data_IF_865300601191
#
_entry.id   IF_865300601191
#
_cell.length_a   1.000
_cell.length_b   1.000
_cell.length_c   1.000
_cell.angle_alpha   90.00
_cell.angle_beta   90.00
_cell.angle_gamma   90.00
#
_symmetry.space_group_name_H-M   'P 1'
#
loop_
_entity.id
_entity.type
_entity.pdbx_description
1 polymer ?
#
# COMPACT_ATOMS: atom_id res chain seq x y z
N UNK A 1 -19.13 4.74 43.80
CA UNK A 1 -19.99 3.46 44.40
C UNK A 1 -20.01 2.30 43.23
N UNK A 2 -20.15 2.90 41.52
CA UNK A 2 -20.07 2.04 40.72
C UNK A 2 -18.76 1.25 40.72
N UNK A 3 -17.64 1.57 41.04
CA UNK A 3 -16.45 0.91 41.38
C UNK A 3 -16.18 0.21 42.22
N UNK A 4 -16.87 -0.01 43.63
CA UNK A 4 -16.65 -1.03 44.48
C UNK A 4 -17.47 -2.21 44.21
N UNK A 5 -18.73 -2.19 43.73
CA UNK A 5 -19.78 -3.13 42.99
C UNK A 5 -19.03 -3.90 41.89
N UNK A 6 -18.32 -3.23 40.90
CA UNK A 6 -17.24 -4.63 40.16
C UNK A 6 -16.24 -5.43 40.74
N UNK A 7 -15.85 -5.12 41.79
CA UNK A 7 -14.69 -6.06 42.73
C UNK A 7 -15.06 -6.56 43.57
N UNK A 8 -16.89 -6.64 44.02
CA UNK A 8 -17.50 -7.59 44.80
C UNK A 8 -18.03 -8.71 44.06
N UNK A 9 -18.81 -8.43 42.89
CA UNK A 9 -18.94 -9.58 41.50
C UNK A 9 -17.65 -10.62 41.27
N UNK A 10 -16.68 -9.55 41.02
CA UNK A 10 -14.77 -10.61 41.08
C UNK A 10 -14.60 -11.67 41.72
N UNK A 11 -15.12 -11.22 43.39
CA UNK A 11 -14.86 -12.61 44.40
C UNK A 11 -15.34 -13.78 44.64
N UNK A 12 -16.84 -13.61 43.85
CA UNK A 12 -17.87 -14.47 44.31
C UNK A 12 -17.02 -15.64 43.32
N UNK A 13 -16.32 -15.80 41.89
CA UNK A 13 -15.84 -16.46 41.21
C UNK A 13 -14.56 -17.19 42.17
N UNK A 14 -14.89 -18.55 43.28
CA UNK A 14 -13.90 -19.15 43.80
C UNK A 14 -13.06 -19.65 42.92
N UNK A 15 -12.12 -19.02 42.25
CA UNK A 15 -10.91 -20.01 41.37
C UNK A 15 -9.53 -19.24 42.12
N UNK A 16 -8.77 -20.56 41.85
CA UNK A 16 -7.24 -19.94 42.36
C UNK A 16 -6.62 -19.38 41.33
N UNK A 17 -5.59 -18.72 41.93
CA UNK A 17 -4.59 -17.37 40.96
C UNK A 17 -4.36 -18.46 39.84
N UNK A 18 -3.87 -19.65 39.58
CA UNK A 18 -3.36 -20.58 38.60
C UNK A 18 -4.61 -20.77 37.78
N UNK A 19 -6.00 -20.55 37.52
CA UNK A 19 -6.95 -21.00 36.73
C UNK A 19 -7.07 -19.31 35.98
N UNK A 20 -6.98 -18.51 36.97
CA UNK A 20 -6.92 -16.85 36.17
C UNK A 20 -6.20 -16.60 35.38
N UNK A 21 -5.01 -17.20 35.34
CA UNK A 21 -3.34 -16.99 34.91
C UNK A 21 -4.25 -17.97 33.33
N UNK A 22 -4.37 -18.83 33.47
CA UNK A 22 -4.61 -19.83 32.62
C UNK A 22 -6.14 -19.11 31.57
N UNK A 23 -6.98 -18.64 32.06
CA UNK A 23 -7.84 -18.11 31.15
C UNK A 23 -7.63 -16.91 30.62
N UNK A 24 -6.84 -15.93 31.24
CA UNK A 24 -6.47 -14.63 31.18
C UNK A 24 -4.84 -15.02 29.80
N UNK A 25 -4.45 -15.77 29.96
CA UNK A 25 -3.46 -16.74 28.96
C UNK A 25 -4.37 -16.86 27.21
N UNK A 26 -5.28 -17.34 27.97
CA UNK A 26 -6.14 -18.28 26.70
C UNK A 26 -7.27 -17.12 25.77
N UNK A 27 -7.36 -15.83 26.32
CA UNK A 27 -8.12 -14.71 26.20
C UNK A 27 -6.76 -13.88 25.21
N UNK A 28 -5.97 -13.58 25.94
CA UNK A 28 -4.49 -13.13 24.86
C UNK A 28 -4.00 -13.72 23.80
N UNK A 29 -4.14 -15.39 23.65
CA UNK A 29 -3.50 -15.92 22.77
C UNK A 29 -4.87 -15.89 21.83
N UNK A 30 -6.37 -15.89 21.85
CA UNK A 30 -7.04 -15.88 21.13
C UNK A 30 -6.89 -14.32 20.80
N UNK A 31 -6.71 -13.42 21.07
CA UNK A 31 -6.50 -12.21 20.48
C UNK A 31 -5.51 -11.65 19.77
N UNK A 32 -4.24 -12.48 20.01
CA UNK A 32 -3.44 -12.19 19.09
C UNK A 32 -3.28 -13.54 17.73
N UNK A 33 -3.75 -14.44 17.93
CA UNK A 33 -4.42 -15.05 16.61
C UNK A 33 -5.11 -14.39 15.70
N UNK A 34 -6.23 -13.75 16.53
CA UNK A 34 -7.26 -12.99 15.56
C UNK A 34 -6.47 -11.95 15.36
N UNK A 35 -5.73 -10.86 15.76
CA UNK A 35 -5.14 -9.88 14.84
C UNK A 35 -4.07 -10.56 14.04
N UNK A 36 -3.36 -11.47 14.36
CA UNK A 36 -2.25 -12.55 12.80
C UNK A 36 -2.75 -12.87 11.73
N UNK A 37 -4.25 -12.80 11.66
CA UNK A 37 -5.26 -13.76 10.76
C UNK A 37 -5.54 -12.44 10.08
N UNK A 38 -5.84 -11.07 10.88
CA UNK A 38 -6.32 -9.98 9.69
C UNK A 38 -4.94 -8.87 9.29
N UNK A 39 -3.60 -9.32 10.08
CA UNK A 39 -2.11 -8.62 9.49
C UNK A 39 -1.75 -9.15 8.79
N UNK A 40 -2.33 -10.69 8.29
CA UNK A 40 -1.50 -11.63 7.22
C UNK A 40 -1.86 -10.44 5.68
N UNK A 41 -3.49 -10.81 5.43
CA UNK A 41 -3.88 -10.28 4.04
C UNK A 41 -3.47 -9.05 3.93
N UNK A 42 -3.45 -7.76 4.93
CA UNK A 42 -2.80 -6.61 4.78
C UNK A 42 -1.31 -6.34 4.46
N UNK A 43 -0.54 -7.04 4.90
CA UNK A 43 1.50 -7.06 4.39
C UNK A 43 1.02 -7.41 2.96
N UNK A 44 -0.18 -7.55 2.25
CA UNK A 44 0.70 -8.16 0.83
C UNK A 44 -0.05 -6.88 0.15
N UNK A 45 0.63 -6.44 -0.94
CA UNK A 45 0.28 -5.79 -2.22
C UNK A 45 0.51 -6.21 -3.20
N UNK A 46 -0.40 -6.28 -4.32
CA UNK A 46 -0.54 -6.48 -5.65
C UNK A 46 0.00 -5.46 -6.47
N UNK A 47 1.08 -5.53 -7.66
CA UNK A 47 0.81 -5.05 -8.48
C UNK A 47 0.32 -5.62 -10.28
N UNK A 48 -0.14 -4.68 -10.83
CA UNK A 48 -0.78 -5.59 -11.82
C UNK A 48 0.48 -6.18 -12.89
N UNK A 49 -0.42 -6.81 -13.73
CA UNK A 49 0.79 -7.61 -14.69
C UNK A 49 1.47 -6.62 -16.20
N UNK A 50 0.76 -5.33 -16.10
CA UNK A 50 0.93 -4.64 -17.44
C UNK A 50 1.76 -3.39 -15.85
N UNK A 51 2.24 -3.45 -15.08
CA UNK A 51 2.96 -2.13 -14.14
C UNK A 51 3.94 -2.57 -13.78
N UNK A 52 4.62 -1.22 -13.54
CA UNK A 52 6.06 -2.08 -12.55
C UNK A 52 5.39 -0.52 -11.66
N UNK A 53 5.64 -1.50 -10.18
CA UNK A 53 5.59 -0.59 -9.20
C UNK A 53 6.62 -0.06 -8.60
N UNK A 54 6.55 1.21 -7.55
CA UNK A 54 7.59 1.41 -6.86
C UNK A 54 6.49 1.67 -5.67
N UNK A 55 7.55 1.44 -4.49
CA UNK A 55 7.44 1.49 -2.95
C UNK A 55 7.09 2.88 -2.50
N UNK A 56 5.77 2.82 -2.16
CA UNK A 56 5.33 4.50 -1.26
C UNK A 56 5.18 4.36 0.12
N UNK A 57 5.93 5.34 1.01
CA UNK A 57 4.80 5.00 2.17
C UNK A 57 3.64 5.86 2.28
N UNK A 58 2.83 4.91 3.14
CA UNK A 58 1.14 5.89 3.15
C UNK A 58 1.40 7.13 4.10
N UNK A 59 2.41 7.16 5.04
CA UNK A 59 2.58 8.33 6.00
C UNK A 59 3.45 9.01 6.17
N UNK A 60 4.40 9.25 5.41
CA UNK A 60 5.97 10.00 4.71
C UNK A 60 5.24 10.64 3.22
N UNK A 61 4.21 9.63 2.51
CA UNK A 61 4.18 9.76 1.39
C UNK A 61 5.62 9.90 0.10
N UNK A 62 6.77 9.35 0.84
CA UNK A 62 8.57 8.98 -0.12
C UNK A 62 7.63 7.76 -0.72
N UNK A 63 8.61 8.11 -2.32
CA UNK A 63 8.40 6.86 -2.81
C UNK A 63 9.93 6.54 -2.67
N UNK A 64 10.32 5.84 -2.36
CA UNK A 64 11.65 4.94 -2.74
C UNK A 64 11.86 4.60 -4.01
N UNK A 65 12.96 5.02 -4.68
CA UNK A 65 13.45 5.01 -6.27
C UNK A 65 14.45 4.21 -6.24
N UNK A 66 15.03 3.51 -4.96
CA UNK A 66 15.95 2.25 -4.93
C UNK A 66 15.92 0.88 -5.92
N UNK A 67 14.54 0.73 -5.44
CA UNK A 67 14.18 -0.69 -5.80
C UNK A 67 12.96 -0.66 -6.84
N UNK A 68 12.90 -0.81 -8.01
CA UNK A 68 11.85 -1.47 -9.38
C UNK A 68 11.01 -2.44 -9.19
N UNK A 69 9.71 -2.65 -8.52
CA UNK A 69 9.37 -4.25 -8.22
C UNK A 69 8.51 -4.53 -9.78
N UNK A 70 8.50 -5.79 -10.08
CA UNK A 70 8.05 -6.01 -10.84
C UNK A 70 6.56 -6.23 -10.74
N UNK A 71 5.69 -6.94 -11.92
CA UNK A 71 4.90 -7.72 -11.33
C UNK A 71 4.47 -8.65 -10.97
N UNK A 72 3.25 -8.77 -9.71
CA UNK A 72 3.50 -10.10 -8.43
C UNK A 72 2.76 -9.02 -7.47
N UNK A 73 2.56 -10.22 -6.21
CA UNK A 73 2.29 -10.13 -5.12
C UNK A 73 3.49 -9.89 -4.07
N UNK A 74 3.36 -8.92 -3.43
CA UNK A 74 5.13 -8.43 -3.04
C UNK A 74 4.67 -8.26 -1.40
N UNK A 75 5.39 -8.75 -0.37
CA UNK A 75 5.04 -8.39 0.88
C UNK A 75 5.63 -7.34 1.55
N UNK A 76 5.07 -6.01 1.79
CA UNK A 76 5.94 -4.72 1.40
C UNK A 76 5.72 -4.38 3.21
N UNK A 77 5.03 -5.04 3.84
CA UNK A 77 4.31 -4.54 5.10
C UNK A 77 3.58 -3.58 5.23
N UNK A 78 2.89 -3.28 6.24
CA UNK A 78 1.28 -2.23 6.93
C UNK A 78 1.87 -1.15 6.26
N UNK A 79 0.98 -0.49 5.51
CA UNK A 79 0.94 1.04 5.31
C UNK A 79 1.90 1.36 4.43
N UNK A 80 2.38 0.78 3.32
CA UNK A 80 2.99 0.81 2.17
C UNK A 80 2.39 0.31 1.35
N UNK A 81 2.41 1.46 -0.03
CA UNK A 81 1.54 1.45 -1.04
C UNK A 81 2.18 1.32 -2.18
N UNK A 82 1.54 0.93 -3.53
CA UNK A 82 2.68 0.97 -4.74
C UNK A 82 2.18 2.21 -5.62
N UNK A 83 3.15 2.65 -6.40
CA UNK A 83 2.59 3.72 -7.02
C UNK A 83 3.64 2.23 -8.64
N UNK A 84 1.79 2.96 -9.28
CA UNK A 84 1.97 1.54 -10.64
C UNK A 84 2.62 2.70 -11.78
N UNK A 85 3.21 2.31 -12.71
CA UNK A 85 3.29 2.81 -13.90
C UNK A 85 3.20 1.89 -15.00
N UNK A 86 2.47 1.86 -15.98
CA UNK A 86 2.39 0.90 -16.99
C UNK A 86 3.71 0.80 -17.77
N UNK A 87 3.94 -0.60 -17.69
CA UNK A 87 5.30 -1.06 -18.79
C UNK A 87 4.99 -1.14 -20.18
N UNK A 88 3.98 -1.02 -20.51
CA UNK A 88 3.31 -1.33 -21.87
C UNK A 88 3.60 -0.17 -22.58
N UNK A 89 3.76 0.12 -24.18
CA UNK A 89 4.13 0.44 -24.99
C UNK A 89 2.49 2.08 -25.17
N UNK A 90 3.32 2.58 -25.22
CA UNK A 90 2.59 4.20 -24.18
C UNK A 90 2.94 5.23 -25.64
N UNK A 91 1.75 5.12 -26.91
CA UNK A 91 1.91 6.16 -28.05
C UNK A 91 1.38 7.03 -27.18
N UNK A 92 2.29 8.48 -27.90
CA UNK A 92 2.32 9.70 -27.82
C UNK A 92 2.24 10.72 -28.85
N UNK A 93 0.90 11.41 -29.15
CA UNK A 93 0.81 11.89 -30.55
C UNK A 93 0.71 13.56 -30.52
N UNK A 94 1.34 14.59 -30.38
CA UNK A 94 1.46 15.87 -30.57
C UNK A 94 0.97 16.16 -31.93
N UNK A 95 -0.04 16.44 -32.30
CA UNK A 95 -1.12 16.75 -33.66
C UNK A 95 -1.97 17.87 -33.15
N UNK A 96 -2.16 18.44 -34.45
CA UNK A 96 -3.04 19.98 -34.79
C UNK A 96 -2.81 20.77 -33.16
N UNK A 97 -3.47 21.54 -32.53
CA UNK A 97 -3.59 22.06 -31.57
C UNK A 97 -2.66 21.75 -30.37
N UNK A 98 -2.13 20.47 -30.55
CA UNK A 98 -1.70 20.34 -29.80
C UNK A 98 0.12 20.06 -29.96
N UNK A 99 0.14 20.24 -31.33
CA UNK A 99 1.70 19.89 -32.22
C UNK A 99 2.44 20.74 -31.42
N UNK A 100 3.97 20.83 -31.43
CA UNK A 100 4.70 21.73 -31.23
C UNK A 100 5.07 22.52 -31.91
N UNK A 101 4.48 24.23 -31.61
CA UNK A 101 4.91 25.53 -32.66
C UNK A 101 6.11 25.93 -32.39
N UNK A 102 6.90 26.33 -32.95
CA UNK A 102 7.89 27.00 -33.06
C UNK A 102 8.17 27.96 -33.69
N UNK A 103 8.24 29.53 -33.08
CA UNK A 103 8.52 30.81 -33.76
C UNK A 103 9.72 31.10 -34.75
N UNK A 104 9.98 31.12 -35.64
CA UNK A 104 11.36 31.89 -36.13
C UNK A 104 10.83 32.78 -36.57
N UNK A 105 12.05 33.77 -36.98
CA UNK A 105 12.27 35.37 -37.51
C UNK A 105 11.74 34.60 -39.11
N UNK A 106 11.11 33.52 -39.81
CA UNK A 106 10.35 33.24 -40.72
C UNK A 106 9.38 32.79 -41.12
N UNK A 107 8.78 32.71 -39.51
CA UNK A 107 7.41 32.65 -39.39
C UNK A 107 6.85 31.36 -38.45
N UNK A 108 5.96 31.25 -38.16
CA UNK A 108 5.17 29.68 -37.28
C UNK A 108 5.26 28.63 -37.95
N UNK A 109 6.24 27.35 -37.64
CA UNK A 109 6.53 25.98 -37.66
C UNK A 109 5.55 25.17 -37.24
N UNK A 110 4.52 24.61 -37.43
CA UNK A 110 3.90 23.59 -36.39
C UNK A 110 4.41 22.11 -36.95
N UNK A 111 5.20 21.40 -35.81
CA UNK A 111 5.78 19.90 -35.93
C UNK A 111 5.15 19.28 -35.60
N UNK A 112 3.95 18.11 -36.04
CA UNK A 112 3.50 16.84 -35.83
C UNK A 112 4.49 16.26 -34.98
N UNK A 113 4.25 15.44 -34.23
CA UNK A 113 5.49 14.22 -33.70
C UNK A 113 4.69 13.26 -32.96
N UNK A 114 4.94 11.88 -33.43
CA UNK A 114 4.19 10.56 -32.96
C UNK A 114 5.72 10.25 -32.18
N UNK A 115 5.17 9.76 -30.77
CA UNK A 115 6.54 8.88 -30.15
C UNK A 115 6.14 7.71 -29.60
N UNK A 116 6.32 6.62 -29.61
CA UNK A 116 6.61 5.17 -28.71
C UNK A 116 7.43 5.24 -27.97
N UNK A 117 7.17 5.35 -26.75
CA UNK A 117 7.95 4.58 -25.73
C UNK A 117 7.18 3.67 -24.29
N UNK A 118 8.35 2.85 -23.96
CA UNK A 118 8.04 1.66 -23.10
C UNK A 118 8.85 2.20 -21.74
N UNK A 119 8.66 2.13 -20.77
CA UNK A 119 9.60 2.24 -19.53
C UNK A 119 10.22 1.03 -19.25
N UNK A 120 11.36 0.76 -19.21
CA UNK A 120 12.53 -0.50 -18.75
C UNK A 120 13.29 -0.07 -17.53
N UNK A 121 13.36 -1.43 -16.75
CA UNK A 121 13.76 -1.51 -15.46
C UNK A 121 15.50 -1.11 -15.68
#
# INVERSE_FOLDING_TARGET
>A
TVSVLYCENFCTMGWSQREWAIFAGCALGFVATLLILILVPLHFSYIERQHIGFKKNSVTNEVDTSEVYESGTHAWGVGKTSVQFPSTWRHVMFRGGAALSFFTDAGEIDVEVSFYYRIQK
#
